data_IF_330872042408
#
_entry.id   IF_330872042408
#
_cell.length_a   1.000
_cell.length_b   1.000
_cell.length_c   1.000
_cell.angle_alpha   90.00
_cell.angle_beta   90.00
_cell.angle_gamma   90.00
#
_symmetry.space_group_name_H-M   'P 1'
#
loop_
_entity.id
_entity.type
_entity.pdbx_description
1 polymer ?
#
# COMPACT_ATOMS: atom_id res chain seq x y z
N UNK A 1 12.81 -26.77 3.39
CA UNK A 1 12.25 -26.04 2.31
C UNK A 1 12.00 -26.12 1.15
N UNK A 2 10.63 -25.77 0.84
CA UNK A 2 10.28 -26.01 -1.01
C UNK A 2 11.28 -24.76 -1.73
N UNK A 3 12.02 -25.25 -2.98
CA UNK A 3 12.46 -24.29 -3.59
C UNK A 3 11.54 -22.93 -3.53
N UNK A 4 10.26 -23.74 -4.17
CA UNK A 4 9.12 -22.46 -4.48
C UNK A 4 8.73 -21.64 -3.23
N UNK A 5 8.89 -22.00 -2.46
CA UNK A 5 8.63 -20.88 -0.93
C UNK A 5 9.85 -19.91 -0.81
N UNK A 6 11.39 -19.92 -1.14
CA UNK A 6 12.21 -19.60 -1.19
C UNK A 6 12.43 -18.87 -2.44
N UNK A 7 11.76 -19.05 -3.48
CA UNK A 7 11.86 -18.11 -4.82
C UNK A 7 10.85 -16.78 -4.23
N UNK A 8 9.73 -17.77 -3.75
CA UNK A 8 8.50 -16.14 -3.00
C UNK A 8 8.68 -15.60 -2.24
N UNK A 9 9.68 -15.67 -0.82
CA UNK A 9 10.15 -14.81 -0.08
C UNK A 9 11.16 -14.03 -0.79
N UNK A 10 12.03 -14.46 -2.03
CA UNK A 10 12.79 -13.37 -2.76
C UNK A 10 11.75 -12.60 -3.21
N UNK A 11 10.79 -12.99 -4.07
CA UNK A 11 9.97 -11.90 -4.49
C UNK A 11 9.56 -10.66 -3.88
N UNK A 12 8.85 -11.19 -2.34
CA UNK A 12 8.60 -10.31 -1.58
C UNK A 12 9.68 -9.44 -1.25
N UNK A 13 10.86 -9.77 -0.92
CA UNK A 13 12.00 -9.07 -0.47
C UNK A 13 12.12 -7.99 -1.51
N UNK A 14 11.99 -8.56 -2.99
CA UNK A 14 12.34 -7.56 -3.74
C UNK A 14 11.25 -6.13 -4.01
N UNK A 15 9.80 -6.74 -3.35
CA UNK A 15 8.74 -5.96 -3.57
C UNK A 15 8.97 -5.20 -2.36
N UNK A 16 9.38 -5.56 -1.32
CA UNK A 16 9.38 -4.53 -0.29
C UNK A 16 10.60 -3.65 -0.57
N UNK A 17 11.80 -3.52 -1.40
CA UNK A 17 12.69 -2.97 -1.44
C UNK A 17 12.05 -2.17 -2.83
N UNK A 18 11.24 -2.29 -3.76
CA UNK A 18 10.70 -1.45 -4.79
C UNK A 18 9.75 -0.67 -3.95
N UNK A 19 8.68 -1.22 -3.07
CA UNK A 19 7.73 -0.27 -1.93
C UNK A 19 8.24 1.36 -1.64
N UNK A 20 9.62 0.76 -0.94
CA UNK A 20 10.24 1.91 -0.12
C UNK A 20 11.09 2.70 -1.25
N UNK A 21 11.31 2.52 -2.68
CA UNK A 21 11.80 3.38 -3.62
C UNK A 21 10.95 4.22 -4.34
N UNK A 22 9.42 3.63 -4.49
CA UNK A 22 8.08 4.16 -4.91
C UNK A 22 7.28 4.92 -3.59
N UNK A 23 7.53 5.07 -2.12
CA UNK A 23 7.41 5.85 -1.64
C UNK A 23 8.24 7.09 -1.19
N UNK A 24 9.86 7.23 -1.44
CA UNK A 24 10.77 8.02 -1.72
C UNK A 24 10.38 8.89 -2.88
N UNK A 25 10.27 7.97 -3.94
CA UNK A 25 9.72 9.03 -5.32
C UNK A 25 8.26 9.59 -5.41
N UNK A 26 7.47 9.24 -4.57
CA UNK A 26 6.10 9.73 -4.45
C UNK A 26 6.12 10.78 -3.50
N UNK A 27 6.93 11.08 -2.58
CA UNK A 27 7.46 11.98 -1.42
C UNK A 27 7.66 13.15 -2.88
N UNK A 28 8.94 12.47 -3.32
CA UNK A 28 9.67 13.94 -4.00
C UNK A 28 8.72 14.31 -4.71
N UNK A 29 7.98 13.70 -5.67
CA UNK A 29 6.89 14.00 -6.48
C UNK A 29 5.73 15.00 -6.03
N UNK A 30 5.50 14.60 -4.73
CA UNK A 30 4.34 15.28 -4.03
C UNK A 30 5.14 17.00 -3.93
N UNK A 31 6.14 16.67 -3.01
CA UNK A 31 7.05 18.03 -2.87
C UNK A 31 7.18 18.68 -4.33
N UNK A 32 7.72 18.12 -5.34
CA UNK A 32 7.84 18.70 -6.68
C UNK A 32 6.59 19.65 -7.14
N UNK A 33 5.39 18.87 -7.23
CA UNK A 33 4.04 19.56 -7.06
C UNK A 33 3.61 20.85 -6.63
N UNK A 34 3.65 20.86 -4.82
CA UNK A 34 3.61 21.25 -4.56
C UNK A 34 4.71 22.92 -4.83
N UNK A 35 5.65 22.43 -5.00
CA UNK A 35 6.60 24.27 -5.40
C UNK A 35 6.20 24.17 -6.78
N UNK A 36 5.85 23.35 -7.62
CA UNK A 36 5.27 24.02 -8.54
C UNK A 36 4.21 24.36 -8.66
N UNK A 37 3.01 24.53 -7.29
CA UNK A 37 2.20 25.27 -7.98
C UNK A 37 2.45 26.64 -7.05
N UNK A 38 3.35 26.96 -6.11
CA UNK A 38 3.94 28.38 -5.74
C UNK A 38 4.40 29.01 -6.59
N UNK A 39 5.51 28.46 -7.25
CA UNK A 39 6.23 28.83 -8.51
C UNK A 39 5.08 29.34 -9.44
N UNK A 40 3.92 28.75 -10.17
CA UNK A 40 3.16 29.00 -10.93
C UNK A 40 2.59 29.79 -10.63
N UNK A 41 1.83 30.00 -9.15
CA UNK A 41 1.68 31.60 -8.39
C UNK A 41 2.00 32.66 -8.26
N UNK A 42 3.21 32.28 -8.33
CA UNK A 42 4.33 33.46 -8.19
C UNK A 42 4.60 34.27 -10.05
N UNK A 43 4.36 33.45 -11.30
CA UNK A 43 5.13 33.88 -12.53
C UNK A 43 3.48 34.16 -12.70
N UNK A 44 2.82 33.95 -12.39
CA UNK A 44 1.50 34.41 -13.08
C UNK A 44 0.83 35.35 -11.83
N UNK A 45 1.50 35.77 -11.24
CA UNK A 45 1.01 36.96 -10.19
C UNK A 45 2.16 38.75 -11.04
N UNK A 46 3.48 37.78 -11.44
CA UNK A 46 4.57 38.69 -11.75
C UNK A 46 4.76 39.02 -13.54
N UNK A 47 4.23 37.70 -14.00
CA UNK A 47 4.29 37.62 -15.40
C UNK A 47 3.42 37.03 -16.40
N UNK A 48 2.45 37.14 -16.25
CA UNK A 48 0.89 36.62 -16.77
C UNK A 48 1.02 36.92 -18.00
N UNK A 49 1.66 37.85 -18.97
CA UNK A 49 1.87 37.60 -20.02
C UNK A 49 2.83 36.66 -20.77
N UNK A 50 3.82 36.17 -20.27
CA UNK A 50 4.93 35.46 -20.53
C UNK A 50 3.87 33.85 -20.81
N UNK A 51 3.09 33.60 -19.44
CA UNK A 51 2.88 32.37 -19.28
C UNK A 51 1.38 31.99 -20.85
N UNK A 52 0.66 33.53 -21.17
CA UNK A 52 -0.40 33.20 -22.50
C UNK A 52 1.02 33.04 -23.53
N UNK A 53 1.99 34.05 -23.84
CA UNK A 53 2.85 33.84 -25.19
C UNK A 53 3.73 32.45 -25.28
N UNK A 54 3.77 32.01 -24.20
CA UNK A 54 3.90 30.29 -24.29
C UNK A 54 3.07 29.36 -24.42
N UNK A 55 1.55 29.60 -24.78
CA UNK A 55 0.39 28.42 -24.50
C UNK A 55 0.19 27.51 -23.53
N UNK A 56 0.54 28.40 -22.17
CA UNK A 56 0.32 27.21 -20.62
C UNK A 56 -1.12 27.66 -20.42
N UNK A 57 -2.49 27.06 -20.62
CA UNK A 57 -3.02 27.16 -19.77
C UNK A 57 -3.06 27.12 -18.62
N UNK A 58 -2.99 28.35 -17.84
CA UNK A 58 -2.74 28.56 -16.09
C UNK A 58 -3.95 27.73 -15.35
N UNK A 59 -5.04 27.65 -15.99
CA UNK A 59 -5.92 26.88 -14.68
C UNK A 59 -5.80 25.51 -14.96
N UNK A 60 -5.62 25.12 -16.29
CA UNK A 60 -5.45 23.33 -16.57
C UNK A 60 -4.12 23.25 -15.64
N UNK A 61 -2.64 24.04 -16.00
CA UNK A 61 -1.90 23.83 -15.25
C UNK A 61 -2.04 23.67 -13.77
N UNK A 62 -2.69 24.21 -13.06
CA UNK A 62 -2.88 24.30 -11.48
C UNK A 62 -4.43 22.84 -11.38
N UNK A 63 -4.83 22.22 -12.55
CA UNK A 63 -5.66 21.86 -12.02
C UNK A 63 -4.41 20.38 -11.77
N UNK A 64 -3.96 19.90 -13.09
CA UNK A 64 -2.85 18.61 -12.45
C UNK A 64 -1.68 19.15 -11.29
N UNK A 65 -1.67 20.11 -10.95
CA UNK A 65 -0.80 20.45 -9.86
C UNK A 65 -1.61 19.88 -8.87
N UNK A 66 -2.60 19.85 -8.76
CA UNK A 66 -4.15 20.29 -7.49
C UNK A 66 -3.45 18.27 -7.41
N UNK A 67 -3.97 18.10 -8.68
CA UNK A 67 -4.47 16.41 -9.08
C UNK A 67 -3.25 15.57 -8.68
N UNK A 68 -2.23 16.02 -9.23
CA UNK A 68 -1.07 15.29 -8.74
C UNK A 68 -0.35 15.13 -7.77
N UNK A 69 -0.77 16.13 -6.84
CA UNK A 69 -0.33 16.41 -5.54
C UNK A 69 -0.93 15.57 -4.54
N UNK A 70 -2.22 15.14 -5.24
CA UNK A 70 -3.30 14.41 -3.97
C UNK A 70 -2.92 13.11 -4.67
N UNK A 71 -2.77 12.93 -5.87
CA UNK A 71 -2.58 11.32 -6.39
C UNK A 71 -1.10 10.98 -5.81
N UNK A 72 0.25 11.65 -5.93
CA UNK A 72 1.44 11.52 -5.32
C UNK A 72 1.30 11.17 -3.44
N UNK A 73 0.26 12.10 -2.67
CA UNK A 73 0.36 11.62 -1.17
C UNK A 73 -0.68 10.32 -1.54
N UNK A 74 -1.33 10.04 -2.12
CA UNK A 74 -2.26 8.46 -2.06
C UNK A 74 -1.07 7.37 -2.08
N UNK A 75 -0.49 7.23 -3.08
CA UNK A 75 0.49 6.43 -4.16
C UNK A 75 1.83 6.51 -2.81
N UNK A 76 1.93 7.65 -2.14
CA UNK A 76 2.89 7.40 -1.07
C UNK A 76 2.22 6.58 0.45
N UNK A 77 0.82 6.85 0.36
CA UNK A 77 0.27 5.64 1.58
C UNK A 77 0.26 4.76 1.35
N UNK A 78 -0.30 4.15 0.07
CA UNK A 78 0.02 2.73 -0.71
C UNK A 78 1.09 2.28 -0.80
N UNK A 79 2.36 2.86 -0.98
CA UNK A 79 3.12 2.61 -0.89
C UNK A 79 4.03 2.15 0.48
N UNK A 80 3.55 2.78 1.52
CA UNK A 80 3.33 2.62 2.42
C UNK A 80 3.13 1.25 3.70
N UNK A 81 2.18 1.35 3.73
CA UNK A 81 1.48 0.11 3.85
C UNK A 81 1.91 -1.16 3.16
N UNK A 82 1.68 -0.96 1.83
CA UNK A 82 2.70 -2.18 0.82
C UNK A 82 3.79 -2.85 1.87
N UNK A 83 4.78 -1.93 1.92
CA UNK A 83 5.82 -1.89 2.65
C UNK A 83 5.68 -2.58 4.15
N UNK A 84 5.13 -1.94 4.79
CA UNK A 84 4.62 -3.04 6.22
C UNK A 84 4.13 -4.17 5.85
N UNK A 85 3.11 -4.37 4.93
CA UNK A 85 2.83 -5.68 4.31
C UNK A 85 3.38 -6.60 4.19
N UNK A 86 4.45 -6.39 3.27
CA UNK A 86 5.69 -6.95 3.09
C UNK A 86 6.82 -6.79 3.96
N UNK A 87 6.99 -6.69 5.19
CA UNK A 87 7.58 -6.79 6.00
C UNK A 87 7.10 -7.95 6.83
N UNK A 88 5.80 -7.70 7.37
CA UNK A 88 5.43 -8.98 8.06
C UNK A 88 5.19 -10.27 7.04
N UNK A 89 4.53 -9.83 6.16
CA UNK A 89 4.91 -11.79 5.34
C UNK A 89 6.51 -11.90 5.21
N UNK A 90 7.40 -11.30 5.81
CA UNK A 90 8.42 -11.72 5.57
C UNK A 90 9.03 -12.44 6.78
N UNK A 91 8.31 -11.76 7.96
CA UNK A 91 8.86 -12.15 9.85
C UNK A 91 8.11 -13.58 9.62
N UNK A 92 6.94 -13.47 9.16
CA UNK A 92 5.80 -14.37 9.25
C UNK A 92 6.37 -16.29 8.32
N UNK A 93 7.34 -15.83 7.67
CA UNK A 93 8.03 -16.73 6.72
C UNK A 93 7.27 -17.57 5.56
N UNK A 94 5.80 -16.66 5.60
CA UNK A 94 4.50 -17.55 4.69
C UNK A 94 3.53 -16.15 4.23
N UNK A 95 2.93 -16.07 3.33
CA UNK A 95 1.92 -15.13 3.30
C UNK A 95 0.76 -15.73 3.35
N UNK A 96 0.64 -17.40 3.94
CA UNK A 96 -0.78 -18.01 4.04
C UNK A 96 -0.58 -17.74 5.48
N UNK A 97 -0.98 -16.49 6.01
CA UNK A 97 -1.44 -16.24 7.45
C UNK A 97 -2.83 -15.39 7.74
N UNK A 98 -3.27 -15.72 8.70
CA UNK A 98 -4.55 -14.84 9.01
C UNK A 98 -4.29 -13.49 8.86
N UNK A 99 -3.21 -12.74 10.06
CA UNK A 99 -2.46 -11.96 9.60
C UNK A 99 -2.31 -11.22 8.20
N UNK A 100 -1.75 -11.95 7.40
CA UNK A 100 -1.32 -11.74 6.39
C UNK A 100 -2.36 -11.36 5.65
N UNK A 101 -3.51 -12.32 5.52
CA UNK A 101 -4.54 -11.72 4.59
C UNK A 101 -5.36 -11.06 5.17
N UNK A 102 -5.65 -10.64 6.06
CA UNK A 102 -6.39 -9.59 7.07
C UNK A 102 -5.14 -7.94 6.56
N UNK A 103 -3.76 -7.96 6.38
CA UNK A 103 -3.42 -7.18 5.73
C UNK A 103 -3.50 -6.48 4.63
N UNK A 104 -3.36 -7.48 3.54
CA UNK A 104 -3.92 -7.43 2.48
C UNK A 104 -5.00 -6.98 1.78
N UNK A 105 -6.37 -7.71 2.64
CA UNK A 105 -7.43 -6.84 2.83
C UNK A 105 -7.74 -4.89 2.88
N UNK A 106 -6.79 -4.76 3.96
CA UNK A 106 -6.74 -3.51 4.48
C UNK A 106 -6.01 -2.61 2.65
N UNK A 107 -5.31 -3.40 2.59
CA UNK A 107 -4.37 -2.49 1.23
C UNK A 107 -5.40 -2.71 0.01
N UNK A 108 -6.45 -3.67 0.08
CA UNK A 108 -7.50 -3.72 -1.09
C UNK A 108 -8.05 -2.64 -0.86
N UNK A 109 -8.58 -2.21 0.55
CA UNK A 109 -9.66 -1.08 0.88
C UNK A 109 -9.08 0.29 0.97
N UNK A 110 -7.68 -0.02 1.27
CA UNK A 110 -7.17 2.00 1.33
C UNK A 110 -6.84 2.23 -0.53
N UNK A 111 -6.51 1.06 -0.69
CA UNK A 111 -6.18 1.40 -3.01
C UNK A 111 -7.63 1.91 -3.01
N UNK A 112 -8.88 1.41 -2.97
CA UNK A 112 -10.21 1.80 -3.35
C UNK A 112 -10.38 3.18 -2.82
N UNK A 113 -10.07 3.61 -1.70
CA UNK A 113 -10.53 4.75 -1.06
C UNK A 113 -9.78 5.61 -1.81
N UNK A 114 -7.95 5.59 -2.04
CA UNK A 114 -7.43 5.93 -2.48
C UNK A 114 -7.94 6.58 -3.61
N UNK A 115 -8.28 5.44 -4.75
CA UNK A 115 -8.94 5.97 -5.94
C UNK A 115 -10.43 6.80 -5.87
N UNK A 116 -10.22 6.44 -4.81
CA UNK A 116 -12.32 7.61 -4.79
C UNK A 116 -11.69 9.00 -4.19
N UNK A 117 -10.81 8.81 -3.58
CA UNK A 117 -10.63 10.41 -3.12
C UNK A 117 -10.29 11.49 -4.44
N UNK A 118 -8.69 10.20 -4.75
CA UNK A 118 -8.51 11.44 -6.16
C UNK A 118 -9.43 11.26 -7.29
N UNK A 119 -10.70 10.59 -7.46
CA UNK A 119 -11.77 10.66 -8.37
C UNK A 119 -12.45 12.30 -8.39
N UNK A 120 -12.65 12.27 -6.69
CA UNK A 120 -13.42 13.22 -6.25
C UNK A 120 -12.66 14.27 -6.64
N UNK A 121 -12.03 14.44 -5.80
CA UNK A 121 -11.05 15.91 -6.23
C UNK A 121 -10.53 16.14 -7.36
N UNK A 122 -10.52 15.00 -8.57
CA UNK A 122 -10.44 15.34 -10.01
C UNK A 122 -11.80 15.88 -10.48
N UNK A 123 -12.84 15.34 -10.11
CA UNK A 123 -14.07 15.51 -10.39
C UNK A 123 -14.59 16.94 -9.94
N UNK A 124 -14.47 17.37 -8.89
CA UNK A 124 -14.22 18.73 -8.72
C UNK A 124 -13.61 20.22 -9.18
N UNK A 125 -12.65 19.53 -9.09
CA UNK A 125 -11.31 20.51 -9.89
C UNK A 125 -11.56 20.94 -11.22
N UNK A 126 -11.90 19.48 -11.87
CA UNK A 126 -12.23 19.79 -13.38
C UNK A 126 -13.34 20.32 -13.74
N UNK A 127 -14.41 20.35 -12.62
CA UNK A 127 -15.80 20.89 -12.79
C UNK A 127 -15.47 22.46 -13.01
N UNK A 128 -14.61 23.02 -11.56
CA UNK A 128 -14.24 24.44 -11.61
C UNK A 128 -13.75 24.99 -12.84
N UNK A 129 -12.81 24.22 -13.47
CA UNK A 129 -11.89 24.79 -14.74
C UNK A 129 -12.61 24.80 -15.58
N UNK A 130 -13.52 23.80 -16.05
CA UNK A 130 -14.87 23.79 -16.96
C UNK A 130 -15.84 25.12 -17.07
N UNK A 131 -16.07 25.80 -15.57
CA UNK A 131 -17.03 26.77 -15.45
C UNK A 131 -15.92 27.73 -15.76
N UNK A 132 -14.77 27.94 -15.44
CA UNK A 132 -14.30 29.46 -15.93
C UNK A 132 -13.63 29.14 -17.05
N UNK A 133 -13.08 28.27 -18.25
CA UNK A 133 -12.90 28.54 -19.06
C UNK A 133 -14.16 27.97 -20.49
N UNK A 134 -15.25 28.16 -19.98
CA UNK A 134 -16.20 27.54 -20.95
C UNK A 134 -15.83 26.88 -22.24
N UNK A 135 -15.07 25.75 -21.87
CA UNK A 135 -14.28 24.78 -22.02
C UNK A 135 -14.65 23.25 -21.94
N UNK A 136 -15.08 22.51 -23.06
CA UNK A 136 -15.17 21.07 -22.77
C UNK A 136 -14.48 20.13 -22.62
N UNK A 137 -13.93 19.34 -21.55
CA UNK A 137 -13.51 18.38 -21.35
C UNK A 137 -12.46 18.38 -21.02
N UNK A 138 -11.56 17.93 -19.33
CA UNK A 138 -10.39 17.13 -19.31
C UNK A 138 -10.73 15.97 -19.19
N UNK A 139 -10.39 15.09 -19.85
CA UNK A 139 -10.46 14.13 -19.82
C UNK A 139 -9.08 13.40 -18.75
N UNK A 140 -9.58 12.78 -17.46
CA UNK A 140 -8.58 12.48 -16.57
C UNK A 140 -9.03 11.03 -15.98
N UNK A 141 -10.02 10.14 -17.10
CA UNK A 141 -10.87 9.01 -16.46
C UNK A 141 -9.36 7.46 -16.60
N UNK A 142 -8.11 7.35 -16.91
CA UNK A 142 -7.79 6.46 -17.44
C UNK A 142 -7.10 5.83 -16.01
N UNK A 143 -6.36 6.61 -15.24
CA UNK A 143 -5.67 6.17 -14.21
C UNK A 143 -6.30 6.24 -12.58
N UNK A 144 -7.14 6.65 -12.74
CA UNK A 144 -8.46 6.04 -11.41
C UNK A 144 -8.83 4.18 -11.50
N UNK A 145 -9.07 3.95 -13.09
CA UNK A 145 -9.89 2.87 -13.31
C UNK A 145 -8.53 1.85 -12.95
N UNK A 146 -7.35 1.79 -13.16
CA UNK A 146 -6.43 1.39 -12.83
C UNK A 146 -6.00 1.06 -11.38
N UNK A 147 -6.00 2.15 -10.63
CA UNK A 147 -5.82 2.07 -9.22
C UNK A 147 -7.09 1.53 -8.66
N UNK A 148 -8.23 1.69 -9.13
CA UNK A 148 -9.86 1.17 -8.47
C UNK A 148 -9.67 -0.60 -8.60
N UNK A 149 -9.06 -1.28 -9.76
CA UNK A 149 -8.92 -2.75 -10.37
C UNK A 149 -8.02 -2.98 -9.26
N UNK A 150 -6.76 -2.97 -8.91
CA UNK A 150 -5.93 -3.02 -8.40
C UNK A 150 -6.22 -3.54 -6.72
N UNK A 151 -7.12 -2.84 -6.13
CA UNK A 151 -7.24 -2.89 -5.08
C UNK A 151 -8.43 -4.08 -5.10
N UNK A 152 -9.26 -3.98 -5.80
CA UNK A 152 -9.95 -5.52 -5.98
C UNK A 152 -9.44 -6.72 -6.09
N UNK A 153 -7.90 -6.48 -7.02
CA UNK A 153 -7.20 -7.91 -6.98
C UNK A 153 -6.44 -7.98 -5.64
N UNK A 154 -6.32 -6.96 -4.63
CA UNK A 154 -5.92 -7.21 -3.46
C UNK A 154 -6.64 -7.65 -2.75
N UNK A 155 -8.20 -7.24 -2.88
CA UNK A 155 -9.37 -8.11 -1.75
C UNK A 155 -9.19 -9.28 -2.89
N UNK A 156 -9.32 -10.22 -3.42
CA UNK A 156 -9.30 -11.48 -4.00
C UNK A 156 -7.97 -11.95 -3.24
N UNK A 157 -6.98 -11.40 -3.70
CA UNK A 157 -6.03 -12.14 -2.83
C UNK A 157 -5.81 -12.05 -1.47
N UNK A 158 -6.23 -11.36 -0.85
CA UNK A 158 -6.97 -11.65 0.38
C UNK A 158 -7.48 -12.86 0.80
N UNK A 159 -8.94 -13.04 -0.13
CA UNK A 159 -9.29 -14.62 0.10
C UNK A 159 -8.73 -15.50 0.32
N UNK A 160 -7.93 -15.41 -1.27
CA UNK A 160 -7.21 -16.81 -1.39
C UNK A 160 -6.00 -16.81 -0.37
N UNK A 161 -5.42 -15.87 0.26
CA UNK A 161 -4.55 -16.57 1.83
C UNK A 161 -5.36 -16.48 3.00
N UNK A 162 -6.28 -16.11 2.94
CA UNK A 162 -7.74 -16.38 4.24
C UNK A 162 -7.21 -17.97 4.23
N UNK A 163 -8.16 -18.44 2.55
CA UNK A 163 -8.43 -20.04 2.55
C UNK A 163 -6.88 -20.79 2.78
N UNK A 164 -5.94 -20.49 2.25
CA UNK A 164 -4.90 -21.06 2.12
C UNK A 164 -4.18 -21.11 4.06
N UNK A 165 -4.93 -19.91 4.24
CA UNK A 165 -4.18 -20.42 6.11
C UNK A 165 -5.00 -21.16 6.62
N UNK A 166 -6.52 -21.52 6.26
CA UNK A 166 -7.63 -22.55 7.12
C UNK A 166 -6.97 -24.00 6.45
N UNK A 167 -6.48 -23.85 5.10
CA UNK A 167 -5.43 -25.47 4.62
C UNK A 167 -4.50 -25.76 5.13
N UNK A 168 -3.73 -24.61 6.19
CA UNK A 168 -2.98 -25.09 7.02
C UNK A 168 -2.91 -26.36 8.40
N UNK A 169 -2.72 -27.67 8.17
CA UNK A 169 -2.61 -27.68 9.63
C UNK A 169 -2.33 -26.90 10.48
N UNK A 170 -3.04 -26.43 11.38
CA UNK A 170 -2.77 -25.74 12.89
C UNK A 170 -1.44 -25.99 13.37
N UNK A 171 -0.54 -25.16 13.33
CA UNK A 171 1.01 -25.99 14.47
C UNK A 171 0.45 -26.25 15.74
N UNK A 172 0.55 -28.05 15.42
CA UNK A 172 0.07 -28.65 16.34
C UNK A 172 0.44 -27.89 17.69
N UNK A 173 0.01 -27.61 18.91
CA UNK A 173 0.30 -27.24 19.86
C UNK A 173 1.29 -28.55 20.29
N UNK A 174 2.23 -28.36 20.58
CA UNK A 174 3.24 -29.51 20.82
C UNK A 174 3.13 -28.98 22.89
N UNK A 175 2.04 -30.13 22.99
CA UNK A 175 1.97 -30.43 24.43
C UNK A 175 2.73 -29.73 25.44
N UNK A 176 2.67 -28.59 26.37
CA UNK A 176 3.45 -28.67 27.02
C UNK A 176 3.77 -29.40 28.32
N UNK A 177 2.53 -30.63 28.25
CA UNK A 177 2.03 -31.72 28.85
C UNK A 177 3.11 -32.99 28.89
N UNK A 178 4.00 -33.10 27.72
CA UNK A 178 5.02 -33.91 27.49
C UNK A 178 6.31 -33.74 27.58
N UNK A 179 6.18 -32.50 28.51
CA UNK A 179 7.50 -31.64 28.96
C UNK A 179 7.82 -32.47 30.88
N UNK A 180 6.82 -32.82 31.43
CA UNK A 180 7.21 -33.28 32.17
C UNK A 180 7.78 -34.55 32.59
N UNK A 181 8.64 -34.64 32.97
CA UNK A 181 9.32 -35.85 33.35
C UNK A 181 8.64 -36.28 34.67
N UNK A 182 8.17 -37.79 34.74
CA UNK A 182 7.37 -38.30 35.55
C UNK A 182 8.41 -37.78 36.51
N UNK A 183 7.78 -37.27 37.92
CA UNK A 183 8.41 -37.47 39.07
C UNK A 183 7.43 -38.47 39.72
N UNK A 184 7.89 -39.64 39.32
CA UNK A 184 7.38 -41.06 40.51
C UNK A 184 8.35 -42.16 40.13
N UNK A 185 9.58 -41.79 40.60
CA UNK A 185 10.65 -43.28 40.89
C UNK A 185 11.49 -42.67 42.38
N UNK A 186 11.05 -42.18 42.80
CA UNK A 186 12.37 -41.51 44.03
C UNK A 186 11.23 -41.79 45.58
N UNK A 187 10.74 -43.20 45.76
CA UNK A 187 10.25 -43.84 46.59
C UNK A 187 10.07 -45.62 47.13
N UNK A 188 11.59 -45.34 47.33
CA UNK A 188 11.93 -46.79 48.09
C UNK A 188 13.47 -46.94 48.49
N UNK A 189 13.97 -46.38 49.15
CA UNK A 189 14.40 -46.97 50.01
C UNK A 189 14.44 -47.64 51.19
N UNK A 190 14.17 -48.93 51.35
CA UNK A 190 13.88 -48.83 52.92
C UNK A 190 15.78 -49.67 53.74
N UNK A 191 15.69 -48.72 54.67
CA UNK A 191 16.78 -48.22 55.92
C UNK A 191 16.88 -50.07 56.00
N UNK A 192 18.01 -50.66 55.84
CA UNK A 192 18.10 -52.07 56.65
C UNK A 192 19.43 -51.67 57.23
N UNK A 193 19.88 -51.13 58.95
CA UNK A 193 20.67 -51.35 59.49
C UNK A 193 20.58 -52.25 60.42
N UNK A 194 21.51 -53.28 60.32
CA UNK A 194 21.95 -54.35 61.43
C UNK A 194 23.96 -54.22 61.25
#
# INVERSE_FOLDING_TARGET
MSKTLSNLLTIFKVAKVLAKIAFILCIIGASGCALGFFALSAVDSFMPEQLVANGINVNVAYFELIVGTVACIGAAVFSFLSGKYFKNVLAAGTPFSFDGAKECFRLGVASIIISAAVAVVSAITAGVVTILENSLALNSNIETSITFSTGLFFMFLSLIFKYGAELQPAPEKIDAEQAMPDEEDYQSEPDSFE
#
